data_IF_810757370076
#
_entry.id   IF_810757370076
#
_cell.length_a   1.000
_cell.length_b   1.000
_cell.length_c   1.000
_cell.angle_alpha   90.00
_cell.angle_beta   90.00
_cell.angle_gamma   90.00
#
_symmetry.space_group_name_H-M   'P 1'
#
loop_
_entity.id
_entity.type
_entity.pdbx_description
1 polymer ?
#
# COMPACT_ATOMS: atom_id res chain seq x y z
N UNK A 1 -10.77 -19.21 3.23
CA UNK A 1 -11.40 -17.70 2.88
C UNK A 1 -11.75 -17.23 4.23
N UNK A 2 -10.71 -16.10 5.31
CA UNK A 2 -11.22 -15.13 6.40
C UNK A 2 -12.09 -14.45 6.24
N UNK A 3 -13.39 -14.67 6.11
CA UNK A 3 -14.52 -13.47 6.46
C UNK A 3 -14.56 -13.66 7.12
N UNK A 4 -15.36 -11.87 7.73
CA UNK A 4 -15.76 -11.41 8.92
C UNK A 4 -17.82 -11.99 8.72
N UNK A 5 -18.41 -13.01 9.89
CA UNK A 5 -19.48 -13.42 9.32
C UNK A 5 -20.28 -13.02 10.31
N UNK A 6 -19.99 -12.33 10.58
CA UNK A 6 -21.42 -11.12 11.80
C UNK A 6 -20.88 -9.37 11.46
N UNK A 7 -21.92 -8.92 11.63
CA UNK A 7 -21.50 -7.27 11.93
C UNK A 7 -20.69 -6.76 13.13
N UNK A 8 -19.49 -6.23 13.36
CA UNK A 8 -18.79 -5.98 14.38
C UNK A 8 -19.61 -4.94 15.33
N UNK A 9 -19.22 -4.53 16.46
CA UNK A 9 -19.93 -3.21 16.97
C UNK A 9 -19.66 -1.73 15.89
N UNK A 10 -20.56 -1.28 15.54
CA UNK A 10 -19.93 -0.46 14.75
C UNK A 10 -19.55 0.93 15.28
N UNK A 11 -19.59 1.25 16.63
CA UNK A 11 -19.08 2.14 17.41
C UNK A 11 -17.36 2.20 17.87
N UNK A 12 -16.90 0.97 17.32
CA UNK A 12 -15.50 0.85 17.82
C UNK A 12 -14.39 1.45 17.14
N UNK A 13 -14.95 1.86 15.75
CA UNK A 13 -14.06 2.03 14.61
C UNK A 13 -14.50 3.19 14.31
N UNK A 14 -13.02 3.89 14.38
CA UNK A 14 -12.81 5.47 13.50
C UNK A 14 -12.09 5.46 12.20
N UNK A 15 -12.48 6.68 11.53
CA UNK A 15 -11.93 6.54 10.46
C UNK A 15 -10.51 5.79 9.98
N UNK A 16 -9.39 5.88 10.64
CA UNK A 16 -8.12 5.14 10.83
C UNK A 16 -7.81 3.56 10.49
N UNK A 17 -8.58 3.17 11.17
CA UNK A 17 -9.06 1.68 11.86
C UNK A 17 -10.05 1.09 10.32
N UNK A 18 -10.40 2.12 9.69
CA UNK A 18 -10.58 1.59 7.94
C UNK A 18 -9.59 1.82 6.88
N UNK A 19 -8.92 2.69 6.94
CA UNK A 19 -8.03 3.23 6.18
C UNK A 19 -6.65 2.23 6.29
N UNK A 20 -6.21 2.03 7.71
CA UNK A 20 -5.19 0.63 7.68
C UNK A 20 -5.62 -0.24 8.22
N UNK A 21 -6.72 -1.10 7.60
CA UNK A 21 -7.22 -1.90 7.66
C UNK A 21 -7.43 -3.29 8.81
N UNK A 22 -7.66 -2.17 10.04
CA UNK A 22 -7.95 -2.80 11.27
C UNK A 22 -9.50 -3.03 11.68
N UNK A 23 -10.32 -2.28 11.05
CA UNK A 23 -11.67 -2.36 11.35
C UNK A 23 -12.10 -3.79 10.51
N UNK A 24 -13.11 -4.27 11.00
CA UNK A 24 -13.77 -6.17 10.68
C UNK A 24 -14.89 -5.59 9.91
N UNK A 25 -15.20 -5.89 8.65
CA UNK A 25 -16.06 -5.51 8.15
C UNK A 25 -16.92 -6.23 7.61
N UNK A 26 -18.35 -7.04 8.19
CA UNK A 26 -18.89 -8.07 7.39
C UNK A 26 -18.89 -8.07 5.84
N UNK A 27 -18.35 -9.57 5.72
CA UNK A 27 -18.33 -9.88 4.44
C UNK A 27 -17.24 -9.78 3.56
N UNK A 28 -16.36 -9.01 4.73
CA UNK A 28 -14.82 -8.94 3.96
C UNK A 28 -13.91 -9.45 4.88
N UNK A 29 -12.58 -9.63 3.90
CA UNK A 29 -11.54 -10.54 4.82
C UNK A 29 -10.53 -9.37 5.98
N UNK A 30 -10.11 -10.16 7.10
CA UNK A 30 -9.80 -9.62 8.30
C UNK A 30 -8.25 -8.62 6.75
N UNK A 31 -7.67 -7.11 7.78
CA UNK A 31 -6.73 -6.76 7.47
C UNK A 31 -7.33 -6.17 5.91
N UNK A 32 -8.40 -6.02 5.92
CA UNK A 32 -8.84 -5.23 4.26
C UNK A 32 -8.46 -3.33 4.51
N UNK A 33 -7.97 -3.20 3.41
CA UNK A 33 -7.75 -1.93 3.53
C UNK A 33 -8.74 -1.48 2.60
N UNK A 34 -9.65 -0.05 3.72
CA UNK A 34 -10.38 0.14 2.74
C UNK A 34 -9.82 1.88 2.64
N UNK A 35 -9.93 2.75 0.88
CA UNK A 35 -9.39 3.55 0.41
C UNK A 35 -10.48 4.84 0.34
N UNK A 36 -10.50 5.95 0.10
CA UNK A 36 -10.87 6.44 -0.94
C UNK A 36 -11.04 6.55 -2.26
N UNK A 37 -12.13 6.72 -2.89
CA UNK A 37 -11.96 6.49 -4.62
C UNK A 37 -11.48 7.86 -5.06
N UNK A 38 -10.04 7.45 -5.69
CA UNK A 38 -9.89 8.47 -6.85
C UNK A 38 -10.69 9.06 -7.65
N UNK A 39 -10.83 9.83 -8.44
CA UNK A 39 -11.33 10.01 -9.72
C UNK A 39 -10.63 10.53 -10.46
N UNK A 40 -9.52 10.79 -10.31
CA UNK A 40 -8.60 11.72 -11.08
C UNK A 40 -7.98 12.99 -10.38
N UNK A 41 -7.77 13.60 -11.48
CA UNK A 41 -7.28 14.97 -11.15
C UNK A 41 -7.88 16.26 -11.68
N UNK A 42 -8.08 17.66 -11.13
CA UNK A 42 -9.21 18.83 -11.81
C UNK A 42 -8.25 19.44 -13.23
N UNK A 43 -8.67 19.21 -14.14
CA UNK A 43 -7.87 19.66 -15.24
C UNK A 43 -7.76 21.41 -15.17
N UNK A 44 -7.92 21.73 -14.16
CA UNK A 44 -7.76 23.13 -13.80
C UNK A 44 -6.63 23.54 -13.32
N UNK A 45 -6.58 23.05 -11.59
CA UNK A 45 -5.82 23.50 -10.58
C UNK A 45 -4.66 21.76 -10.58
N UNK A 46 -5.25 20.77 -10.58
CA UNK A 46 -4.57 19.22 -10.59
C UNK A 46 -5.03 19.32 -9.24
N UNK A 47 -6.10 19.85 -8.76
CA UNK A 47 -6.35 19.57 -7.30
C UNK A 47 -6.95 17.75 -7.39
N UNK A 48 -6.93 16.94 -6.38
CA UNK A 48 -6.88 15.30 -6.27
C UNK A 48 -8.48 15.58 -6.39
N UNK A 49 -9.12 14.99 -7.18
CA UNK A 49 -10.94 14.61 -6.86
C UNK A 49 -11.40 12.88 -6.65
N UNK A 50 -12.14 12.80 -5.63
CA UNK A 50 -12.78 11.81 -5.03
C UNK A 50 -14.20 11.21 -5.18
N UNK A 51 -14.86 10.50 -5.05
CA UNK A 51 -16.27 10.10 -5.19
C UNK A 51 -16.30 10.11 -3.49
N UNK A 52 -16.64 10.79 -3.04
CA UNK A 52 -16.95 11.67 -1.77
C UNK A 52 -18.51 11.63 -1.02
N UNK A 53 -19.25 11.32 -1.69
CA UNK A 53 -20.96 11.67 -1.39
C UNK A 53 -20.83 12.90 -1.24
N UNK A 54 -20.44 14.28 -1.83
CA UNK A 54 -20.57 15.96 -1.75
C UNK A 54 -22.09 16.21 -1.87
N UNK A 55 -22.14 15.63 -3.35
CA UNK A 55 -23.39 15.96 -4.13
C UNK A 55 -24.77 15.50 -3.32
N UNK A 56 -24.66 13.66 -2.48
CA UNK A 56 -25.70 12.97 -2.06
C UNK A 56 -25.35 12.78 -0.20
N UNK A 57 -24.91 14.42 -0.02
CA UNK A 57 -25.02 14.15 1.87
C UNK A 57 -26.45 13.70 2.29
N UNK A 58 -27.77 13.49 1.98
CA UNK A 58 -28.61 13.50 2.09
C UNK A 58 -28.87 11.62 2.46
N UNK A 59 -28.39 10.98 2.10
CA UNK A 59 -27.90 10.02 2.08
C UNK A 59 -26.98 9.25 3.04
N UNK A 60 -26.16 9.67 3.73
CA UNK A 60 -25.08 10.09 4.97
C UNK A 60 -25.70 10.24 5.91
N UNK A 61 -26.70 11.04 5.88
CA UNK A 61 -27.33 11.34 7.23
C UNK A 61 -28.13 10.75 8.29
N UNK A 62 -27.59 10.75 9.69
CA UNK A 62 -28.43 9.79 10.31
C UNK A 62 -27.66 8.36 10.66
N UNK A 63 -26.63 7.78 9.48
CA UNK A 63 -26.51 6.87 9.46
C UNK A 63 -24.87 6.76 10.49
N UNK A 64 -24.83 4.93 10.85
CA UNK A 64 -23.52 5.41 12.30
C UNK A 64 -22.30 5.38 11.43
N UNK A 65 -21.18 5.49 12.34
CA UNK A 65 -19.99 5.82 11.65
C UNK A 65 -19.46 4.55 10.57
N UNK A 66 -19.98 3.77 11.08
CA UNK A 66 -19.64 2.15 10.15
C UNK A 66 -20.44 2.06 9.00
N UNK A 67 -21.59 2.53 8.89
CA UNK A 67 -22.31 2.35 7.72
C UNK A 67 -21.73 3.69 6.66
N UNK A 68 -21.40 4.91 7.04
CA UNK A 68 -20.61 5.94 6.60
C UNK A 68 -19.74 5.27 5.71
N UNK A 69 -18.73 5.20 6.88
CA UNK A 69 -17.71 4.62 6.32
C UNK A 69 -17.25 3.70 5.11
N UNK A 70 -18.16 2.56 5.78
CA UNK A 70 -18.48 1.48 4.26
C UNK A 70 -19.06 2.06 3.30
N UNK A 71 -20.10 3.10 3.06
CA UNK A 71 -20.77 3.46 2.09
C UNK A 71 -19.53 3.97 0.78
N UNK A 72 -18.75 5.18 1.65
CA UNK A 72 -17.56 6.44 1.27
C UNK A 72 -16.56 5.86 0.81
N UNK A 73 -16.26 4.58 1.61
CA UNK A 73 -14.94 3.97 1.40
C UNK A 73 -15.02 2.65 0.11
N UNK A 74 -14.03 2.47 0.08
CA UNK A 74 -13.95 1.11 -1.25
C UNK A 74 -13.04 0.35 -0.56
N UNK A 75 -13.48 -0.90 -0.83
CA UNK A 75 -12.39 -1.95 -0.33
C UNK A 75 -11.54 -1.81 -0.98
N UNK A 76 -10.14 -1.79 -1.06
CA UNK A 76 -9.09 -1.58 -2.12
C UNK A 76 -8.33 -3.00 -1.92
N UNK A 77 -8.63 -4.24 -1.37
CA UNK A 77 -7.55 -5.72 -1.28
C UNK A 77 -7.41 -5.33 0.12
N UNK A 78 -6.44 -6.63 0.48
CA UNK A 78 -6.07 -7.17 1.93
C UNK A 78 -4.83 -7.27 2.22
N UNK A 79 -4.37 -7.28 3.30
CA UNK A 79 -2.51 -7.32 3.30
C UNK A 79 -2.53 -8.71 3.74
N UNK A 80 -2.99 -9.76 3.97
CA UNK A 80 -2.51 -10.77 3.48
C UNK A 80 -2.65 -11.68 2.64
N UNK A 81 -1.96 -12.55 2.11
CA UNK A 81 -1.99 -13.35 1.31
C UNK A 81 -3.02 -14.27 0.63
N UNK A 82 -3.46 -14.39 -0.01
CA UNK A 82 -4.22 -15.56 -0.14
C UNK A 82 -3.52 -17.16 -0.46
N UNK A 83 -2.62 -17.34 -0.81
CA UNK A 83 -1.52 -17.90 -0.98
C UNK A 83 -0.16 -17.74 -0.95
N UNK A 84 0.45 -17.93 -0.06
CA UNK A 84 1.89 -18.47 0.42
C UNK A 84 2.67 -19.57 0.84
N UNK A 85 3.81 -20.02 0.29
CA UNK A 85 4.71 -21.07 0.40
C UNK A 85 5.88 -20.98 0.00
N UNK A 86 6.62 -22.06 -0.29
CA UNK A 86 7.95 -21.66 -0.95
C UNK A 86 8.17 -23.52 -1.11
N UNK A 87 9.05 -23.64 -2.05
CA UNK A 87 9.58 -25.15 -2.94
C UNK A 87 10.78 -24.87 -2.82
N UNK A 88 11.89 -25.68 -2.12
CA UNK A 88 12.71 -25.89 -2.20
C UNK A 88 13.38 -27.53 -2.74
N UNK A 89 13.82 -27.71 -4.20
CA UNK A 89 14.62 -28.66 -4.66
C UNK A 89 16.08 -28.65 -4.29
N UNK A 90 16.53 -29.98 -4.21
CA UNK A 90 17.41 -30.53 -4.18
C UNK A 90 18.24 -31.50 -5.52
N UNK A 91 19.14 -31.01 -6.01
CA UNK A 91 19.38 -31.98 -7.26
C UNK A 91 21.22 -32.42 -6.53
N UNK A 92 21.59 -33.76 -7.36
CA UNK A 92 22.50 -34.78 -7.18
C UNK A 92 23.00 -35.20 -8.08
N UNK A 93 23.99 -34.86 -8.34
CA UNK A 93 24.41 -35.43 -9.49
C UNK A 93 26.47 -35.81 -9.48
N UNK A 94 26.28 -36.97 -9.38
CA UNK A 94 28.22 -37.68 -8.89
C UNK A 94 28.24 -36.94 -8.03
N UNK A 95 29.28 -36.18 -7.37
CA UNK A 95 30.12 -35.24 -7.05
C UNK A 95 29.76 -34.24 -6.41
N UNK A 96 28.29 -33.73 -6.88
CA UNK A 96 27.78 -32.48 -6.37
C UNK A 96 26.70 -32.32 -6.44
N UNK A 97 26.13 -31.49 -5.54
CA UNK A 97 24.91 -31.61 -5.06
C UNK A 97 24.37 -29.62 -4.94
N UNK A 98 22.95 -29.32 -5.52
CA UNK A 98 22.93 -28.32 -5.68
C UNK A 98 21.67 -28.16 -5.15
N UNK A 99 21.25 -27.01 -3.85
CA UNK A 99 20.10 -26.83 -3.75
C UNK A 99 19.76 -25.52 -4.14
N UNK A 100 18.07 -25.43 -4.06
CA UNK A 100 17.19 -24.11 -4.24
C UNK A 100 15.84 -24.11 -3.81
N UNK A 101 16.00 -22.91 -3.08
CA UNK A 101 14.51 -22.57 -2.23
C UNK A 101 13.88 -21.38 -3.14
N UNK A 102 12.92 -21.42 -3.24
CA UNK A 102 11.87 -20.06 -4.03
C UNK A 102 10.74 -20.14 -2.95
N UNK A 103 10.68 -18.69 -2.59
CA UNK A 103 9.20 -18.49 -1.98
C UNK A 103 8.10 -17.48 -2.87
N UNK A 104 6.90 -17.87 -2.36
CA UNK A 104 6.32 -16.93 -3.09
C UNK A 104 4.92 -16.73 -2.25
N UNK A 105 4.52 -15.33 -2.38
CA UNK A 105 3.28 -14.75 -1.76
C UNK A 105 2.17 -14.43 -3.22
N UNK A 106 1.27 -14.58 -2.98
CA UNK A 106 0.13 -13.98 -4.06
C UNK A 106 -1.11 -13.86 -3.60
N UNK A 107 -2.02 -12.90 -4.15
CA UNK A 107 -2.96 -12.09 -3.42
C UNK A 107 -3.24 -10.32 -2.55
N UNK A 108 -1.74 -10.86 -2.06
CA UNK A 108 -1.61 -9.87 -0.89
C UNK A 108 -1.72 -8.07 -1.61
N UNK A 109 -2.30 -6.93 -0.80
CA UNK A 109 -1.91 -5.57 -1.10
C UNK A 109 -1.18 -4.99 -0.32
N UNK A 110 -0.58 -3.96 -0.54
CA UNK A 110 -0.18 -2.80 0.39
C UNK A 110 -0.46 -1.38 -0.53
N UNK A 111 -0.67 -0.47 1.12
CA UNK A 111 -0.20 0.79 0.36
C UNK A 111 0.97 1.07 0.49
N UNK A 112 1.32 2.00 -1.10
CA UNK A 112 2.69 2.92 -0.91
C UNK A 112 2.47 3.72 0.42
N UNK A 113 4.00 3.91 0.55
CA UNK A 113 4.19 5.40 1.42
C UNK A 113 3.80 6.47 1.50
N UNK A 114 3.25 7.04 2.02
CA UNK A 114 2.63 8.52 2.15
C UNK A 114 3.41 9.74 0.99
N UNK A 115 2.78 10.20 0.22
CA UNK A 115 3.97 10.75 -0.42
C UNK A 115 4.17 12.06 -0.38
N UNK A 116 3.02 12.71 0.68
CA UNK A 116 2.11 14.28 1.25
C UNK A 116 2.09 14.06 2.63
N UNK A 117 1.78 13.20 3.29
CA UNK A 117 1.84 13.32 4.77
C UNK A 117 1.76 14.21 5.63
N UNK A 118 1.25 14.43 6.82
CA UNK A 118 0.65 14.88 8.01
C UNK A 118 2.29 15.92 8.57
N UNK A 119 2.58 16.99 8.61
CA UNK A 119 3.28 17.76 9.69
C UNK A 119 4.18 16.79 10.78
N UNK A 120 3.25 16.16 11.41
CA UNK A 120 3.82 15.44 12.41
C UNK A 120 4.77 14.41 11.90
N UNK A 121 4.74 13.89 10.78
CA UNK A 121 5.40 12.53 10.34
C UNK A 121 6.38 12.89 8.85
N UNK A 122 7.00 14.45 9.01
CA UNK A 122 7.71 14.95 8.63
C UNK A 122 7.41 14.84 7.07
N UNK A 123 5.78 15.10 6.86
CA UNK A 123 5.45 14.80 5.13
C UNK A 123 5.67 16.30 5.28
N UNK A 124 5.45 16.31 3.14
CA UNK A 124 5.40 17.33 2.61
C UNK A 124 3.76 17.84 1.91
N UNK A 125 3.72 19.01 3.03
CA UNK A 125 2.15 20.08 2.75
C UNK A 125 1.98 19.88 1.26
N UNK A 126 1.25 19.41 0.59
CA UNK A 126 0.74 19.34 -0.47
C UNK A 126 0.75 20.91 -1.04
N UNK A 127 1.05 21.71 -0.28
CA UNK A 127 0.92 23.22 -0.39
C UNK A 127 2.72 23.69 -0.62
N UNK A 128 3.76 23.12 -0.10
CA UNK A 128 4.89 23.80 -0.02
C UNK A 128 5.92 22.83 -0.46
N UNK A 129 6.95 23.04 -0.92
CA UNK A 129 8.30 22.67 -1.68
C UNK A 129 8.99 22.94 -0.66
N UNK A 130 10.11 22.29 0.41
CA UNK A 130 11.20 22.73 0.83
C UNK A 130 12.07 22.27 0.55
N UNK A 131 13.61 23.06 0.43
CA UNK A 131 14.77 22.78 -0.06
C UNK A 131 15.56 21.64 1.04
N UNK A 132 15.35 21.76 1.98
CA UNK A 132 15.82 20.90 3.20
C UNK A 132 15.01 19.62 3.14
N UNK A 133 14.12 19.21 2.50
CA UNK A 133 13.17 18.22 2.69
C UNK A 133 13.80 16.83 1.70
N UNK A 134 13.65 15.48 1.70
CA UNK A 134 13.72 14.51 0.61
C UNK A 134 12.27 14.34 0.06
N UNK A 135 12.53 14.17 -0.99
CA UNK A 135 11.00 14.20 -1.62
C UNK A 135 11.52 12.74 -2.93
N UNK A 136 10.10 12.11 -2.66
CA UNK A 136 9.93 11.41 -3.92
C UNK A 136 10.48 11.45 -5.37
N UNK A 137 11.38 10.61 -6.44
CA UNK A 137 10.99 11.00 -7.38
C UNK A 137 9.71 10.98 -8.00
N UNK A 138 8.83 10.43 -7.97
CA UNK A 138 7.35 10.61 -8.32
C UNK A 138 6.92 12.04 -8.33
N UNK A 139 7.19 12.69 -7.47
CA UNK A 139 7.51 14.01 -7.66
C UNK A 139 7.17 15.12 -8.76
N UNK A 140 8.26 14.80 -9.31
CA UNK A 140 9.07 15.05 -10.81
C UNK A 140 7.53 14.79 -11.78
N UNK A 141 6.78 13.86 -11.76
CA UNK A 141 5.82 13.37 -12.18
C UNK A 141 4.51 14.21 -12.10
N UNK A 142 4.19 14.99 -10.89
CA UNK A 142 3.17 15.92 -10.95
C UNK A 142 2.19 16.26 -11.71
N UNK A 143 1.12 16.57 -11.65
CA UNK A 143 0.42 17.81 -12.42
C UNK A 143 1.38 18.75 -11.90
N UNK A 144 1.40 19.70 -13.51
CA UNK A 144 2.15 21.09 -13.58
C UNK A 144 1.59 22.10 -14.28
N UNK A 145 0.65 21.63 -15.24
CA UNK A 145 0.00 22.47 -16.26
C UNK A 145 -1.36 21.46 -17.02
N UNK A 146 -2.41 22.56 -17.07
CA UNK A 146 -3.68 21.84 -17.74
C UNK A 146 -3.18 20.92 -18.89
N UNK A 147 -4.10 19.64 -19.10
CA UNK A 147 -3.40 18.49 -19.72
C UNK A 147 -2.87 17.91 -19.12
N UNK A 148 -2.30 17.70 -18.06
CA UNK A 148 -0.98 16.74 -17.65
C UNK A 148 -1.78 15.77 -17.09
N UNK A 149 -3.37 15.89 -16.78
CA UNK A 149 -4.16 15.24 -15.82
C UNK A 149 -4.79 13.51 -16.97
N UNK A 150 -4.15 13.87 -18.08
CA UNK A 150 -4.29 12.76 -18.75
C UNK A 150 -3.12 11.59 -18.58
N UNK A 151 -1.86 12.32 -18.17
CA UNK A 151 -0.91 11.37 -18.38
C UNK A 151 -0.47 11.32 -16.37
N UNK A 152 -0.58 12.11 -15.64
CA UNK A 152 -0.45 11.56 -14.70
C UNK A 152 -1.59 11.80 -13.82
N UNK A 153 -1.42 10.56 -11.75
CA UNK A 153 -2.51 10.49 -10.96
C UNK A 153 -1.89 11.37 -10.10
N UNK A 154 -0.45 12.31 -10.00
CA UNK A 154 -0.27 12.58 -8.82
C UNK A 154 -0.41 14.25 -8.99
N UNK A 155 -1.12 14.57 -7.57
CA UNK A 155 -1.89 15.96 -7.59
C UNK A 155 -0.71 16.99 -7.72
N UNK A 156 -1.06 18.43 -8.29
CA UNK A 156 -0.40 19.46 -8.42
C UNK A 156 -0.04 20.18 -6.61
N UNK A 157 0.91 20.68 -6.68
CA UNK A 157 1.13 21.47 -5.03
C UNK A 157 0.67 22.72 -5.59
N UNK A 158 -0.44 23.16 -4.47
CA UNK A 158 -1.44 23.60 -4.43
C UNK A 158 -1.29 25.11 -3.48
N UNK A 159 -0.88 25.92 -3.55
CA UNK A 159 0.01 26.92 -2.34
C UNK A 159 -0.79 27.58 -1.28
N UNK A 160 -0.58 27.66 -0.27
CA UNK A 160 -1.57 28.35 1.10
C UNK A 160 -2.16 28.99 0.80
N UNK A 161 -3.47 29.69 0.94
CA UNK A 161 -4.37 30.59 0.87
C UNK A 161 -4.48 31.08 -0.76
N UNK A 162 -4.78 30.56 -1.53
CA UNK A 162 -5.12 30.62 -2.46
C UNK A 162 -6.81 29.51 -2.64
N UNK A 163 -7.42 29.91 -3.90
CA UNK A 163 -8.68 29.83 -3.55
C UNK A 163 -8.90 27.98 -4.28
N UNK A 164 -7.83 27.51 -4.47
CA UNK A 164 -7.87 26.55 -4.63
C UNK A 164 -7.71 25.68 -3.45
N UNK A 165 -6.47 26.09 -2.85
CA UNK A 165 -6.21 25.40 -1.39
C UNK A 165 -7.36 25.30 -0.71
N UNK A 166 -8.17 25.93 -0.37
CA UNK A 166 -9.31 26.32 0.40
C UNK A 166 -10.23 25.34 0.04
N UNK A 167 -10.58 25.37 -1.55
CA UNK A 167 -11.53 24.36 -1.87
C UNK A 167 -11.28 22.89 -1.49
N UNK A 168 -9.92 22.70 -1.78
CA UNK A 168 -9.88 21.03 -1.12
C UNK A 168 -9.77 20.76 0.28
N UNK A 169 -9.21 21.80 1.01
CA UNK A 169 -8.56 22.00 2.39
C UNK A 169 -9.85 21.41 3.30
N UNK A 170 -10.83 22.42 2.44
CA UNK A 170 -12.21 22.55 3.40
C UNK A 170 -13.43 21.64 3.06
N UNK A 171 -12.76 20.46 1.96
CA UNK A 171 -14.05 19.98 1.64
C UNK A 171 -14.83 18.77 2.54
N UNK A 172 -14.62 18.14 3.39
CA UNK A 172 -15.03 17.49 4.10
C UNK A 172 -14.48 17.52 5.80
N UNK A 173 -13.32 18.60 6.35
CA UNK A 173 -12.64 18.29 7.26
C UNK A 173 -13.32 19.82 8.16
N UNK A 174 -13.09 20.83 7.42
CA UNK A 174 -13.76 21.92 8.14
C UNK A 174 -15.22 22.32 8.21
N UNK A 175 -16.01 22.33 6.95
CA UNK A 175 -17.16 22.65 7.36
C UNK A 175 -18.33 21.58 8.15
N UNK A 176 -17.75 21.87 9.49
CA UNK A 176 -18.43 21.25 10.55
C UNK A 176 -19.82 21.91 11.02
N UNK A 177 -20.37 22.99 10.67
CA UNK A 177 -21.62 23.56 10.70
C UNK A 177 -22.62 23.10 9.77
N UNK A 178 -22.47 22.91 8.54
CA UNK A 178 -22.40 22.32 7.17
C UNK A 178 -23.14 21.09 7.70
N UNK A 179 -21.98 20.08 8.38
CA UNK A 179 -21.64 18.75 8.21
C UNK A 179 -22.17 18.19 9.58
N UNK A 180 -23.06 18.70 10.53
CA UNK A 180 -22.79 18.47 12.33
C UNK A 180 -23.39 16.75 12.31
N UNK A 181 -24.10 15.92 11.42
CA UNK A 181 -24.81 14.75 11.66
C UNK A 181 -24.39 14.02 10.75
N UNK A 182 -23.66 14.52 9.97
CA UNK A 182 -22.19 13.41 9.25
C UNK A 182 -21.07 13.26 9.94
N UNK A 183 -20.49 11.88 10.11
CA UNK A 183 -18.76 11.46 10.32
C UNK A 183 -18.10 12.14 9.85
N UNK A 184 -17.29 12.46 10.48
CA UNK A 184 -16.14 13.09 9.76
C UNK A 184 -15.05 11.95 9.18
N UNK A 185 -15.43 11.81 7.73
CA UNK A 185 -14.84 11.36 6.48
C UNK A 185 -13.78 11.38 5.90
N UNK A 186 -13.17 12.66 6.07
CA UNK A 186 -11.93 13.11 5.47
C UNK A 186 -11.02 13.98 6.33
N UNK A 187 -9.78 13.51 6.04
CA UNK A 187 -8.71 15.02 6.97
C UNK A 187 -8.62 15.88 5.82
N UNK A 188 -7.30 15.84 5.18
CA UNK A 188 -7.45 16.71 4.54
C UNK A 188 -7.17 15.80 3.16
N UNK A 189 -7.40 16.78 1.88
CA UNK A 189 -7.22 15.98 0.67
C UNK A 189 -5.71 15.27 0.22
N UNK A 190 -4.58 16.07 0.77
CA UNK A 190 -3.26 15.49 0.79
C UNK A 190 -3.68 14.10 1.72
N UNK A 191 -4.19 13.91 2.77
CA UNK A 191 -4.43 12.68 3.54
C UNK A 191 -5.41 11.70 2.75
N UNK A 192 -6.34 12.00 1.68
CA UNK A 192 -7.32 11.48 1.27
C UNK A 192 -6.18 10.63 0.05
N UNK A 193 -5.64 11.84 -0.70
CA UNK A 193 -4.54 11.11 -1.63
C UNK A 193 -4.15 9.86 -1.58
N UNK A 194 -3.32 10.07 -0.72
CA UNK A 194 -2.53 9.12 0.23
C UNK A 194 -2.93 7.90 0.76
N UNK A 195 -4.29 8.16 1.33
CA UNK A 195 -5.04 6.78 1.77
C UNK A 195 -6.08 7.05 0.06
N UNK A 196 -5.63 7.12 -0.86
CA UNK A 196 -7.06 6.47 -2.27
C UNK A 196 -6.37 5.34 -2.36
N UNK A 197 -6.88 4.89 -2.97
CA UNK A 197 -7.57 3.59 -3.65
C UNK A 197 -6.49 2.83 -4.81
N UNK A 198 -6.07 4.21 -5.79
CA UNK A 198 -4.46 4.47 -6.35
C UNK A 198 -3.34 3.83 -5.77
N UNK A 199 -3.18 4.06 -4.33
CA UNK A 199 -2.07 3.94 -3.57
C UNK A 199 -2.28 2.46 -2.89
N UNK A 200 -2.68 1.59 -3.56
CA UNK A 200 -3.29 0.25 -2.95
C UNK A 200 -2.29 -0.38 -3.96
N UNK A 201 -1.36 -1.13 -3.79
CA UNK A 201 -0.65 -2.18 -5.10
C UNK A 201 -0.36 -3.42 -4.56
N UNK A 202 -0.39 -4.22 -5.51
CA UNK A 202 -0.03 -5.87 -5.22
C UNK A 202 1.45 -5.89 -4.34
N UNK A 203 1.39 -6.54 -3.66
CA UNK A 203 2.35 -7.03 -2.89
C UNK A 203 2.97 -8.65 -3.04
N UNK A 204 2.85 -9.26 -4.50
CA UNK A 204 2.55 -10.46 -4.75
C UNK A 204 4.26 -10.69 -4.84
N UNK A 205 5.25 -11.25 -4.44
CA UNK A 205 6.45 -11.99 -5.06
C UNK A 205 6.90 -13.32 -5.23
N UNK A 206 8.08 -13.36 -5.98
CA UNK A 206 8.65 -14.65 -6.46
C UNK A 206 9.75 -14.65 -5.84
N UNK A 207 10.47 -14.81 -4.87
CA UNK A 207 11.55 -14.28 -4.36
C UNK A 207 12.54 -16.20 -4.10
N UNK A 208 14.26 -16.20 -4.69
CA UNK A 208 14.71 -17.12 -4.93
C UNK A 208 15.60 -16.55 -3.29
N UNK A 209 15.22 -17.44 -2.37
CA UNK A 209 15.56 -17.17 -1.23
C UNK A 209 16.87 -17.86 -0.66
N UNK A 210 17.40 -18.63 -1.50
CA UNK A 210 18.86 -19.17 -0.99
C UNK A 210 18.69 -20.42 -2.31
N UNK A 211 20.06 -20.15 -2.80
CA UNK A 211 20.97 -21.44 -3.40
C UNK A 211 22.42 -21.87 -3.19
N UNK A 212 22.05 -23.16 -2.96
CA UNK A 212 23.97 -23.59 -2.83
C UNK A 212 24.04 -24.47 -3.80
N UNK A 213 25.75 -25.06 -4.11
CA UNK A 213 26.70 -25.75 -4.30
C UNK A 213 27.34 -26.62 -3.93
N UNK A 214 27.21 -27.52 -3.44
CA UNK A 214 28.61 -28.62 -2.98
C UNK A 214 29.15 -29.67 -3.86
N UNK A 215 30.43 -29.73 -3.83
CA UNK A 215 31.31 -30.24 -4.72
C UNK A 215 31.77 -31.25 -2.91
N UNK A 216 31.50 -32.65 -3.23
CA UNK A 216 31.95 -33.72 -2.36
C UNK A 216 33.51 -34.20 -2.82
N UNK A 217 34.36 -34.26 -2.41
CA UNK A 217 35.68 -35.06 -2.99
C UNK A 217 36.10 -36.12 -2.94
N UNK A 218 36.21 -37.08 -4.26
CA UNK A 218 36.00 -37.82 -4.56
C UNK A 218 36.92 -38.64 -3.20
N UNK A 219 36.71 -39.89 -2.43
CA UNK A 219 37.64 -40.86 -1.43
C UNK A 219 38.78 -40.86 -2.32
N UNK A 220 38.92 -41.07 -3.56
CA UNK A 220 40.24 -41.65 -3.83
C UNK A 220 41.09 -40.51 -3.91
N UNK A 221 40.86 -39.24 -3.88
CA UNK A 221 41.75 -37.87 -3.68
C UNK A 221 42.01 -37.56 -2.20
N UNK A 222 41.03 -38.10 -1.34
CA UNK A 222 41.21 -37.59 -0.25
C UNK A 222 42.21 -38.70 0.67
N UNK A 223 41.76 -39.99 0.21
CA UNK A 223 43.05 -41.09 0.34
C UNK A 223 44.47 -40.53 0.62
N UNK A 224 45.28 -39.57 -0.33
CA UNK A 224 46.55 -39.48 -0.68
C UNK A 224 46.61 -38.29 0.27
N UNK A 225 45.36 -37.44 0.92
CA UNK A 225 46.40 -36.61 1.58
C UNK A 225 45.59 -37.21 3.54
N UNK A 226 45.06 -38.29 3.60
CA UNK A 226 44.71 -39.04 4.89
C UNK A 226 43.39 -38.03 5.78
N UNK A 227 42.28 -37.82 4.87
CA UNK A 227 41.40 -36.83 5.28
C UNK A 227 39.83 -38.10 4.63
N UNK A 228 38.90 -38.13 5.58
CA UNK A 228 37.95 -39.14 5.28
C UNK A 228 37.05 -38.42 5.02
N UNK A 229 36.70 -36.82 4.43
CA UNK A 229 35.52 -36.34 4.04
C UNK A 229 36.00 -35.12 3.83
N UNK A 230 35.49 -34.29 2.58
CA UNK A 230 36.15 -32.81 2.43
C UNK A 230 34.66 -32.72 1.38
N UNK A 231 34.01 -31.74 1.62
CA UNK A 231 32.90 -31.32 1.26
C UNK A 231 33.13 -29.48 0.78
N UNK A 232 33.05 -28.78 0.16
CA UNK A 232 33.31 -27.06 -0.43
C UNK A 232 32.01 -27.01 -0.71
N UNK A 233 31.43 -25.98 -0.23
CA UNK A 233 30.05 -25.48 0.24
C UNK A 233 30.12 -24.05 -0.62
N UNK A 234 29.41 -23.18 -1.70
CA UNK A 234 28.82 -22.08 -1.94
C UNK A 234 27.75 -21.93 -1.89
N UNK A 235 27.50 -20.84 -1.05
CA UNK A 235 26.00 -20.56 -0.52
C UNK A 235 25.42 -19.30 -1.23
N UNK A 236 24.41 -18.47 -1.70
CA UNK A 236 23.84 -16.99 -1.80
C UNK A 236 22.45 -17.27 -0.97
N UNK A 237 21.87 -16.37 -0.36
CA UNK A 237 21.01 -16.03 -0.23
C UNK A 237 20.30 -14.47 -0.74
N UNK A 238 18.75 -14.44 -1.03
CA UNK A 238 18.07 -13.29 -1.40
C UNK A 238 18.75 -12.78 -3.03
N UNK A 239 19.12 -13.66 -3.53
CA UNK A 239 19.24 -13.36 -4.72
C UNK A 239 18.41 -12.70 -5.78
N UNK A 240 17.48 -13.04 -5.86
CA UNK A 240 16.34 -11.64 -6.49
C UNK A 240 15.15 -11.75 -6.22
N UNK A 241 14.17 -10.88 -5.94
CA UNK A 241 12.82 -10.84 -6.36
C UNK A 241 11.99 -10.58 -6.80
N UNK A 242 11.25 -11.29 -7.51
CA UNK A 242 10.01 -10.58 -8.51
C UNK A 242 8.74 -9.90 -8.04
N UNK A 243 8.37 -8.82 -8.14
CA UNK A 243 7.32 -8.21 -7.65
C UNK A 243 5.98 -7.80 -8.76
#
# INVERSE_FOLDING_TARGET
>A
INSIDSRPDAQTYDLEAFLNGSALVQGKSVNTFYSYRFLGLSPVDGGPLFDDYFDNQAALRGLSKYDVYTTVLEASGKRDADIQGSLTNTFRYKNWRASLSLGYSLGAKTRLFAMYGSAASGGVYGSSIYSEKNYSRDYLKRWQKPGDEKNTNIPAIIPYGTDAYWKYNNFWSNNKTTYNDIPTIANDYWDMYDYSNIRVVSADYLKLQSMSVTYEMPMKALNVIGLQRLAVTASAYNLFTIC
#
